data_IF_774317060978
#
_entry.id   IF_774317060978
#
_cell.length_a   1.000
_cell.length_b   1.000
_cell.length_c   1.000
_cell.angle_alpha   90.00
_cell.angle_beta   90.00
_cell.angle_gamma   90.00
#
_symmetry.space_group_name_H-M   'P 1'
#
loop_
_entity.id
_entity.type
_entity.pdbx_description
1 polymer ?
#
# COMPACT_ATOMS: atom_id res chain seq x y z
N UNK A 1 2.95 11.62 -8.99
CA UNK A 1 1.88 10.99 -8.64
C UNK A 1 1.63 11.34 -10.19
N UNK A 2 1.04 12.58 -10.88
CA UNK A 2 0.74 12.06 -12.32
C UNK A 2 1.71 11.31 -13.14
N UNK A 3 3.32 11.52 -13.26
CA UNK A 3 4.03 10.43 -14.53
C UNK A 3 3.97 9.34 -13.91
N UNK A 4 4.05 8.69 -12.69
CA UNK A 4 3.61 7.09 -12.44
C UNK A 4 2.00 7.08 -13.11
N UNK A 5 1.06 7.73 -13.16
CA UNK A 5 -0.65 7.25 -13.68
C UNK A 5 -0.34 7.58 -14.96
N UNK A 6 0.64 8.59 -16.00
CA UNK A 6 1.14 8.67 -17.40
C UNK A 6 1.19 7.31 -17.77
N UNK A 7 2.82 7.01 -17.00
CA UNK A 7 3.61 5.83 -17.70
C UNK A 7 3.87 4.49 -16.43
N UNK A 8 3.87 4.86 -15.54
CA UNK A 8 4.12 4.01 -14.66
C UNK A 8 5.58 4.23 -13.97
N UNK A 9 6.22 2.84 -13.39
CA UNK A 9 7.36 3.39 -13.03
C UNK A 9 8.69 4.16 -13.99
N UNK A 10 9.05 3.60 -15.13
CA UNK A 10 10.12 3.88 -15.75
C UNK A 10 9.27 5.37 -16.25
N UNK A 11 8.09 5.73 -16.40
CA UNK A 11 7.74 7.45 -17.03
C UNK A 11 8.13 8.34 -15.77
N UNK A 12 8.34 7.90 -14.81
CA UNK A 12 9.19 8.57 -12.97
C UNK A 12 10.40 8.53 -13.18
N UNK A 13 10.92 10.01 -14.16
CA UNK A 13 12.42 10.30 -13.81
C UNK A 13 12.30 11.36 -13.69
N UNK A 14 13.55 11.43 -12.87
CA UNK A 14 13.78 12.96 -11.96
C UNK A 14 14.38 13.78 -12.43
N UNK A 15 14.47 14.16 -13.60
CA UNK A 15 14.75 15.15 -14.46
C UNK A 15 12.96 15.31 -14.90
N UNK A 16 12.21 14.69 -15.86
CA UNK A 16 10.80 15.10 -15.85
C UNK A 16 10.21 15.46 -14.45
N UNK A 17 10.62 15.11 -13.57
CA UNK A 17 9.97 15.28 -12.18
C UNK A 17 10.37 17.23 -11.78
N UNK A 18 11.44 17.25 -12.16
CA UNK A 18 12.37 18.49 -11.78
C UNK A 18 11.50 19.39 -12.85
N UNK A 19 11.28 19.02 -13.96
CA UNK A 19 10.39 20.05 -14.99
C UNK A 19 9.07 20.15 -14.53
N UNK A 20 8.36 19.14 -14.27
CA UNK A 20 6.80 19.16 -14.13
C UNK A 20 6.58 20.14 -13.04
N UNK A 21 7.74 19.99 -11.49
CA UNK A 21 7.50 20.61 -10.17
C UNK A 21 7.89 22.12 -10.47
N UNK A 22 8.86 22.71 -11.27
CA UNK A 22 8.96 24.23 -11.91
C UNK A 22 10.35 23.88 -11.08
N UNK A 23 11.40 23.18 -10.55
CA UNK A 23 12.30 23.22 -10.18
C UNK A 23 13.92 22.59 -10.44
N UNK A 24 14.97 23.19 -10.03
CA UNK A 24 15.99 22.71 -10.39
C UNK A 24 16.15 21.04 -10.22
N UNK A 25 17.00 20.29 -10.54
CA UNK A 25 17.29 18.86 -10.91
C UNK A 25 18.13 18.52 -9.23
N UNK A 26 19.28 19.58 -8.79
CA UNK A 26 19.63 19.17 -7.50
C UNK A 26 18.81 19.59 -6.82
N UNK A 27 17.72 20.18 -6.63
CA UNK A 27 16.60 20.30 -5.24
C UNK A 27 16.16 19.43 -5.28
N UNK A 28 15.83 18.88 -6.68
CA UNK A 28 15.01 17.15 -6.37
C UNK A 28 15.40 16.34 -5.65
N UNK A 29 16.72 16.20 -6.07
CA UNK A 29 17.73 15.01 -4.99
C UNK A 29 17.92 15.37 -3.93
N UNK A 30 18.08 16.87 -3.29
CA UNK A 30 18.17 17.31 -2.21
C UNK A 30 16.84 16.71 -1.36
N UNK A 31 16.19 16.75 -1.76
CA UNK A 31 14.86 15.90 -1.09
C UNK A 31 14.39 14.85 -1.25
N UNK A 32 15.27 13.95 -2.03
CA UNK A 32 14.82 12.80 -2.58
C UNK A 32 15.77 12.24 -3.02
N UNK A 33 16.62 11.25 -2.19
CA UNK A 33 18.04 10.75 -2.75
C UNK A 33 18.07 9.88 -4.14
N UNK A 34 17.21 9.38 -3.96
CA UNK A 34 16.51 8.25 -5.45
C UNK A 34 14.92 8.50 -5.84
N UNK A 35 14.52 7.63 -7.26
CA UNK A 35 13.37 7.69 -7.58
C UNK A 35 12.54 7.00 -6.77
N UNK A 36 13.14 5.83 -6.28
CA UNK A 36 12.67 4.74 -5.20
C UNK A 36 12.42 5.42 -4.42
N UNK A 37 13.00 5.85 -3.15
CA UNK A 37 12.80 6.84 -2.19
C UNK A 37 11.97 8.14 -2.69
N UNK A 38 11.55 8.81 -3.60
CA UNK A 38 10.45 9.34 -3.77
C UNK A 38 9.32 8.89 -4.19
N UNK A 39 9.06 7.72 -4.54
CA UNK A 39 7.95 6.62 -4.79
C UNK A 39 7.42 5.87 -3.68
N UNK A 40 7.90 5.43 -2.84
CA UNK A 40 7.82 5.33 -1.31
C UNK A 40 7.11 6.63 -0.49
N UNK A 41 7.72 7.74 -0.75
CA UNK A 41 7.40 8.90 -0.41
C UNK A 41 5.74 8.97 -0.89
N UNK A 42 5.70 8.95 -1.95
CA UNK A 42 4.30 8.67 -3.12
C UNK A 42 3.37 7.92 -2.45
N UNK A 43 4.07 6.30 -2.23
CA UNK A 43 2.96 5.23 -1.45
C UNK A 43 2.38 5.97 -0.06
N UNK A 44 3.32 6.85 0.60
CA UNK A 44 2.64 6.91 2.23
C UNK A 44 1.57 8.37 1.64
N UNK A 45 2.02 9.27 0.84
CA UNK A 45 0.59 10.52 0.84
C UNK A 45 -0.61 9.25 0.06
N UNK A 46 -0.19 8.43 -0.54
CA UNK A 46 -1.65 7.41 -1.29
C UNK A 46 -2.91 7.12 -0.40
N UNK A 47 -1.65 6.05 0.95
CA UNK A 47 -2.13 5.76 2.31
C UNK A 47 -2.64 6.44 3.00
N UNK A 48 -1.56 7.84 3.54
CA UNK A 48 -2.58 8.60 4.26
C UNK A 48 -3.61 8.84 3.83
N UNK A 49 -3.73 9.50 2.20
CA UNK A 49 -5.06 9.86 1.37
C UNK A 49 -6.54 8.60 1.60
N UNK A 50 -5.80 7.66 1.56
CA UNK A 50 -6.94 6.65 2.14
C UNK A 50 -7.08 6.44 3.63
N UNK A 51 -6.49 6.72 4.92
CA UNK A 51 -6.83 6.94 5.70
C UNK A 51 -7.99 8.16 6.06
N UNK A 52 -7.72 9.22 5.50
CA UNK A 52 -8.36 10.07 5.92
C UNK A 52 -9.31 10.13 5.30
N UNK A 53 -10.10 9.47 4.11
CA UNK A 53 -11.02 9.14 3.77
C UNK A 53 -12.07 8.26 4.48
N UNK A 54 -11.41 7.21 5.79
CA UNK A 54 -11.89 6.16 6.36
C UNK A 54 -12.03 6.91 7.51
N UNK A 55 -11.57 8.27 7.66
CA UNK A 55 -11.41 8.67 8.61
C UNK A 55 -13.10 8.47 9.77
N UNK A 56 -13.49 8.82 9.07
CA UNK A 56 -15.34 9.36 9.69
C UNK A 56 -15.97 7.98 9.11
N UNK A 57 -15.51 7.21 8.46
CA UNK A 57 -16.72 5.96 7.87
C UNK A 57 -17.36 5.44 8.72
N UNK A 58 -18.01 4.43 9.26
CA UNK A 58 -18.55 3.29 10.08
C UNK A 58 -17.55 1.86 9.29
N UNK A 59 -16.81 1.13 9.27
CA UNK A 59 -16.36 -0.06 8.32
C UNK A 59 -17.89 -1.29 7.89
N UNK A 60 -18.76 -0.71 6.92
CA UNK A 60 -19.40 -2.61 7.18
C UNK A 60 -18.50 -3.46 7.97
N UNK A 61 -19.45 -4.74 8.49
CA UNK A 61 -18.88 -5.75 8.75
C UNK A 61 -19.66 -5.77 10.48
N UNK A 62 -20.03 -7.32 10.41
CA UNK A 62 -20.25 -7.63 11.70
C UNK A 62 -18.88 -8.30 12.39
N UNK A 63 -17.96 -9.04 11.89
CA UNK A 63 -16.74 -9.71 12.09
C UNK A 63 -15.40 -8.38 11.87
N UNK A 64 -14.47 -8.61 12.46
CA UNK A 64 -13.31 -7.99 12.03
C UNK A 64 -13.08 -8.52 11.06
N UNK A 65 -13.32 -9.75 10.28
CA UNK A 65 -12.75 -10.32 9.05
C UNK A 65 -13.54 -9.89 8.00
N UNK A 66 -15.18 -9.46 8.47
CA UNK A 66 -15.72 -8.86 7.38
C UNK A 66 -15.40 -7.30 6.98
N UNK A 67 -15.18 -6.96 8.09
CA UNK A 67 -14.88 -5.48 7.99
C UNK A 67 -13.17 -5.49 7.08
N UNK A 68 -12.41 -6.34 7.65
CA UNK A 68 -10.72 -5.55 7.05
C UNK A 68 -10.74 -6.28 5.04
N UNK A 69 -12.10 -7.56 4.96
CA UNK A 69 -12.60 -8.11 3.75
C UNK A 69 -13.03 -7.01 2.98
N UNK A 70 -13.75 -6.10 3.71
CA UNK A 70 -13.92 -4.81 2.85
C UNK A 70 -13.13 -3.50 2.43
N UNK A 71 -12.39 -3.46 3.78
CA UNK A 71 -11.23 -2.62 3.35
C UNK A 71 -10.42 -3.16 1.87
N UNK A 72 -9.55 -3.83 2.29
CA UNK A 72 -8.66 -5.16 1.32
C UNK A 72 -9.91 -4.68 -0.24
N UNK A 73 -11.04 -5.15 -0.09
CA UNK A 73 -11.57 -4.95 -1.59
C UNK A 73 -11.83 -3.47 -2.24
N UNK A 74 -11.79 -2.69 -1.39
CA UNK A 74 -11.94 -1.41 -1.83
C UNK A 74 -10.57 -0.85 -2.19
N UNK A 75 -9.63 -0.97 -1.31
CA UNK A 75 -8.15 -0.70 -1.90
C UNK A 75 -7.59 -1.30 -3.18
N UNK A 76 -8.05 -2.43 -3.54
CA UNK A 76 -7.85 -3.33 -5.16
C UNK A 76 -8.82 -3.31 -5.88
N UNK A 77 -10.02 -2.70 -6.01
CA UNK A 77 -10.93 -1.84 -6.54
C UNK A 77 -9.88 -0.65 -7.59
N UNK A 78 -9.48 -0.06 -6.69
CA UNK A 78 -8.72 1.11 -7.54
C UNK A 78 -7.23 0.39 -8.39
N UNK A 79 -6.67 -0.68 -8.08
CA UNK A 79 -5.69 -1.04 -8.80
C UNK A 79 -5.82 -1.57 -10.53
N UNK A 80 -7.33 -1.86 -10.91
CA UNK A 80 -7.08 -1.80 -12.55
C UNK A 80 -7.44 -0.26 -13.02
N UNK A 81 -8.03 0.62 -12.27
CA UNK A 81 -8.53 2.15 -12.55
C UNK A 81 -7.10 2.88 -12.71
N UNK A 82 -5.92 2.55 -11.93
CA UNK A 82 -4.83 3.80 -11.90
C UNK A 82 -3.79 2.34 -12.33
N UNK A 83 -3.74 1.33 -12.85
CA UNK A 83 -2.55 0.44 -13.05
C UNK A 83 -1.37 1.14 -13.09
N UNK A 84 -0.75 1.62 -14.00
CA UNK A 84 0.51 2.42 -14.38
C UNK A 84 1.01 3.06 -12.90
N UNK A 85 0.06 3.43 -12.16
CA UNK A 85 0.52 4.13 -10.54
C UNK A 85 0.75 3.26 -9.80
N UNK A 86 -0.37 1.87 -9.37
CA UNK A 86 0.33 1.28 -8.57
C UNK A 86 1.45 0.12 -8.85
N UNK A 87 1.20 -0.11 -10.18
CA UNK A 87 2.91 -0.59 -10.91
C UNK A 87 4.25 -0.04 -10.59
N UNK A 88 3.95 1.20 -10.31
CA UNK A 88 5.49 2.11 -10.31
C UNK A 88 5.48 1.84 -8.40
N UNK A 89 4.47 2.23 -7.84
CA UNK A 89 4.30 2.13 -6.63
C UNK A 89 4.60 0.52 -5.68
N UNK A 90 4.86 -0.66 -6.35
CA UNK A 90 5.01 -2.05 -6.15
C UNK A 90 6.24 -2.11 -6.37
N UNK A 91 7.01 -1.41 -8.10
CA UNK A 91 8.13 -1.92 -8.12
C UNK A 91 9.18 -0.99 -7.24
N UNK A 92 9.13 0.59 -6.38
CA UNK A 92 9.39 1.18 -6.01
C UNK A 92 9.38 0.36 -4.82
N UNK A 93 8.65 0.37 -3.99
CA UNK A 93 8.49 -0.72 -2.75
C UNK A 93 9.50 -2.08 -2.85
N UNK A 94 9.72 -2.85 -4.13
CA UNK A 94 10.26 -3.85 -4.02
C UNK A 94 11.65 -3.41 -4.71
N UNK A 95 12.45 -2.37 -4.94
CA UNK A 95 13.82 -1.66 -4.88
C UNK A 95 13.78 -0.59 -4.11
N UNK A 96 13.27 -0.79 -2.78
CA UNK A 96 13.97 0.48 -1.57
C UNK A 96 14.55 -0.07 -0.83
N UNK A 97 15.54 0.28 -0.63
CA UNK A 97 17.13 -0.04 -0.15
C UNK A 97 16.96 0.60 1.53
N UNK A 98 18.16 0.53 2.00
CA UNK A 98 18.22 1.16 3.57
C UNK A 98 17.74 2.60 4.04
N UNK A 99 18.30 3.56 2.08
CA UNK A 99 18.09 4.60 2.39
C UNK A 99 16.30 5.15 2.87
N UNK A 100 15.67 4.60 2.15
CA UNK A 100 13.77 4.32 2.47
C UNK A 100 13.76 4.06 3.80
N UNK A 101 14.54 3.27 4.64
CA UNK A 101 13.53 2.29 6.03
C UNK A 101 13.01 3.53 6.87
N UNK A 102 13.31 4.57 6.96
CA UNK A 102 12.20 5.72 7.72
C UNK A 102 10.60 5.78 7.26
N UNK A 103 10.97 5.58 5.76
CA UNK A 103 9.57 5.84 5.15
C UNK A 103 8.47 4.53 5.23
N UNK A 104 9.16 3.28 5.07
CA UNK A 104 9.02 2.03 5.46
C UNK A 104 8.59 2.02 6.47
N UNK A 105 9.15 2.27 7.34
CA UNK A 105 8.65 2.46 8.77
C UNK A 105 7.41 3.12 9.03
N UNK A 106 7.23 4.15 8.65
CA UNK A 106 6.26 5.30 8.51
C UNK A 106 5.04 4.26 8.02
N UNK A 107 5.13 3.65 7.10
CA UNK A 107 4.06 2.76 6.15
C UNK A 107 3.53 1.91 6.98
N UNK A 108 4.64 0.82 7.54
CA UNK A 108 4.11 -0.18 8.50
C UNK A 108 3.56 0.31 9.91
N UNK A 109 3.65 1.73 10.20
CA UNK A 109 2.65 1.96 11.09
C UNK A 109 1.26 2.70 10.93
N UNK A 110 1.65 3.36 9.90
CA UNK A 110 0.00 3.76 9.18
C UNK A 110 -0.55 2.69 8.82
N UNK A 111 -0.05 1.53 7.91
CA UNK A 111 -0.96 0.51 7.99
C UNK A 111 -1.64 -0.56 9.27
N UNK A 112 -0.58 -0.24 10.32
CA UNK A 112 -0.92 -1.11 11.97
C UNK A 112 -2.14 -0.11 12.13
N UNK A 113 -2.07 1.29 12.36
CA UNK A 113 -2.74 1.79 12.91
C UNK A 113 -4.38 2.27 12.05
N UNK A 114 -4.60 1.59 10.54
CA UNK A 114 -5.69 1.81 9.70
C UNK A 114 -6.09 0.43 9.95
N UNK A 115 -5.36 -0.75 10.14
CA UNK A 115 -6.03 -1.85 10.82
C UNK A 115 -6.71 -2.37 11.94
N UNK A 116 -6.08 -1.49 12.87
CA UNK A 116 -7.11 -1.15 13.96
C UNK A 116 -7.56 -0.71 14.08
N UNK A 117 -8.35 0.51 13.62
CA UNK A 117 -9.42 0.77 13.05
C UNK A 117 -10.62 0.03 12.66
N UNK A 118 -9.88 -0.53 11.57
CA UNK A 118 -10.84 -1.56 10.79
C UNK A 118 -11.68 -2.43 11.60
N UNK A 119 -10.71 -3.05 12.84
CA UNK A 119 -11.27 -4.35 13.91
C UNK A 119 -12.22 -3.49 14.93
N UNK A 120 -11.46 -2.34 14.98
CA UNK A 120 -12.38 -1.57 16.32
C UNK A 120 -11.66 -1.72 17.46
N UNK A 121 -10.28 -1.63 17.66
CA UNK A 121 -9.51 -1.68 18.42
C UNK A 121 -8.56 -0.36 19.04
N UNK A 122 -8.63 -0.22 20.24
CA UNK A 122 -7.72 1.02 20.71
C UNK A 122 -6.34 0.86 20.06
N UNK A 123 -6.29 -0.52 21.06
CA UNK A 123 -4.99 -1.19 20.80
C UNK A 123 -4.50 -2.49 20.49
N UNK A 124 -3.66 -2.73 19.44
CA UNK A 124 -3.01 -4.13 18.85
C UNK A 124 -2.54 -4.99 19.64
N UNK A 125 -3.09 -6.15 19.55
CA UNK A 125 -2.16 -7.09 20.58
C UNK A 125 -1.04 -7.85 19.39
N UNK A 126 -0.01 -8.69 20.13
CA UNK A 126 0.91 -9.05 19.58
C UNK A 126 0.51 -10.20 18.30
N UNK A 127 -0.84 -10.88 18.79
CA UNK A 127 -1.22 -11.94 17.75
C UNK A 127 -2.07 -10.97 16.74
N UNK A 128 -2.52 -10.25 16.90
CA UNK A 128 -3.10 -8.92 16.29
C UNK A 128 -2.32 -8.37 15.37
N UNK A 129 -0.86 -8.11 15.70
CA UNK A 129 0.29 -7.57 14.75
C UNK A 129 0.62 -8.90 14.17
N UNK A 130 1.16 -9.32 14.17
CA UNK A 130 1.44 -11.03 13.27
C UNK A 130 0.27 -11.45 12.67
N UNK A 131 -0.60 -11.24 12.79
CA UNK A 131 -2.02 -11.46 11.61
C UNK A 131 -2.03 -10.44 10.73
N UNK A 132 -1.61 -9.13 10.96
CA UNK A 132 -1.72 -7.82 9.99
C UNK A 132 -0.36 -8.53 9.18
N UNK A 133 1.26 -8.52 9.51
CA UNK A 133 2.08 -8.68 8.83
C UNK A 133 1.84 -9.93 8.13
N UNK A 134 1.00 -11.07 8.22
CA UNK A 134 1.16 -12.13 7.47
C UNK A 134 -0.02 -11.86 6.56
N UNK A 135 -0.89 -11.00 6.72
CA UNK A 135 -1.89 -10.36 5.69
C UNK A 135 -1.11 -9.17 4.56
N UNK A 136 -0.14 -8.48 4.94
CA UNK A 136 0.59 -7.40 4.51
C UNK A 136 1.39 -8.43 3.35
N UNK A 137 2.12 -9.57 3.97
CA UNK A 137 3.48 -10.29 3.16
C UNK A 137 2.70 -10.78 2.00
N UNK A 138 1.33 -11.42 2.22
CA UNK A 138 0.33 -11.82 1.53
C UNK A 138 -0.11 -10.86 0.02
N UNK A 139 -0.47 -9.77 0.89
CA UNK A 139 -0.81 -8.37 0.05
C UNK A 139 0.35 -8.27 -1.02
N UNK A 140 1.19 -8.19 -0.42
CA UNK A 140 2.45 -7.83 -1.32
C UNK A 140 3.25 -8.66 -2.33
N UNK A 141 2.59 -9.95 -2.02
CA UNK A 141 3.36 -11.23 -2.87
C UNK A 141 2.48 -11.26 -4.12
N UNK A 142 0.77 -11.03 -3.78
CA UNK A 142 0.08 -11.32 -4.82
C UNK A 142 0.50 -10.05 -5.34
N UNK A 143 0.68 -8.74 -5.24
CA UNK A 143 0.66 -7.42 -5.87
C UNK A 143 1.76 -7.48 -7.04
N UNK A 144 3.09 -8.24 -6.38
CA UNK A 144 4.10 -8.37 -7.31
C UNK A 144 3.60 -9.48 -8.80
N UNK A 145 3.03 -10.47 -8.30
CA UNK A 145 2.64 -11.04 -9.16
C UNK A 145 1.79 -10.63 -10.11
N UNK A 146 0.70 -9.96 -9.96
CA UNK A 146 -0.24 -9.28 -10.31
C UNK A 146 0.51 -7.88 -11.17
N UNK A 147 1.83 -7.23 -10.86
CA UNK A 147 2.26 -6.41 -11.78
C UNK A 147 3.21 -6.88 -12.76
N UNK A 148 3.60 -8.36 -12.57
CA UNK A 148 4.09 -8.97 -13.70
C UNK A 148 3.19 -10.27 -14.09
N UNK A 149 1.87 -9.54 -14.35
CA UNK A 149 0.43 -10.05 -15.14
C UNK A 149 0.94 -11.48 -15.17
N UNK A 150 0.43 -11.86 -14.02
CA UNK A 150 0.34 -13.30 -13.62
C UNK A 150 -0.57 -13.88 -13.08
N UNK A 151 -1.51 -12.54 -12.24
CA UNK A 151 -2.48 -12.82 -11.72
C UNK A 151 -3.74 -11.75 -12.22
N UNK A 152 -4.69 -12.13 -12.14
CA UNK A 152 -5.82 -10.99 -12.38
C UNK A 152 -5.77 -10.25 -10.38
N UNK A 153 -6.79 -8.84 -10.83
CA UNK A 153 -7.09 -8.71 -9.41
C UNK A 153 -8.31 -9.41 -8.49
N UNK A 154 -8.86 -10.17 -9.13
CA UNK A 154 -9.78 -11.02 -8.89
C UNK A 154 -9.14 -12.17 -8.08
N UNK A 155 -8.25 -12.71 -8.22
CA UNK A 155 -6.94 -13.54 -7.70
C UNK A 155 -6.23 -13.24 -6.69
N UNK A 156 -5.92 -11.41 -7.10
CA UNK A 156 -5.23 -11.50 -5.54
C UNK A 156 -5.81 -10.71 -4.17
N UNK A 157 -7.48 -10.46 -5.04
CA UNK A 157 -8.56 -10.62 -3.73
C UNK A 157 -8.89 -12.20 -2.83
N UNK A 158 -9.07 -12.92 -4.07
CA UNK A 158 -8.74 -14.36 -3.46
C UNK A 158 -7.89 -14.82 -2.82
N UNK A 159 -6.61 -14.56 -3.05
CA UNK A 159 -5.67 -15.10 -1.94
C UNK A 159 -5.42 -13.97 -0.55
N UNK A 160 -5.58 -12.50 -0.50
CA UNK A 160 -6.61 -12.14 0.47
C UNK A 160 -7.35 -12.91 1.00
N UNK A 161 -8.28 -13.11 0.75
CA UNK A 161 -9.42 -13.63 1.36
C UNK A 161 -9.32 -14.86 2.20
N UNK A 162 -8.39 -15.59 1.56
CA UNK A 162 -7.96 -17.07 1.74
C UNK A 162 -7.05 -16.46 3.32
N UNK A 163 -5.89 -15.69 3.14
CA UNK A 163 -4.92 -15.04 3.81
C UNK A 163 -5.70 -14.94 5.64
N UNK A 164 -6.58 -14.07 5.19
CA UNK A 164 -7.83 -13.20 6.35
C UNK A 164 -8.45 -14.18 6.95
N UNK A 165 -8.91 -15.36 6.37
CA UNK A 165 -9.67 -16.85 6.73
C UNK A 165 -8.89 -17.61 7.67
N UNK A 166 -7.32 -17.80 7.55
CA UNK A 166 -6.75 -18.79 7.83
C UNK A 166 -6.37 -17.91 9.33
N UNK A 167 -5.66 -16.98 9.10
CA UNK A 167 -5.34 -16.36 10.50
C UNK A 167 -6.36 -15.38 11.33
N UNK A 168 -7.47 -15.41 10.82
CA UNK A 168 -8.82 -14.78 11.89
C UNK A 168 -9.46 -16.27 12.60
N UNK A 169 -9.79 -17.74 11.96
CA UNK A 169 -9.85 -18.41 12.53
C UNK A 169 -8.83 -18.96 13.70
N UNK A 170 -7.92 -18.60 13.66
CA UNK A 170 -6.67 -18.90 14.36
C UNK A 170 -6.89 -17.68 15.80
N UNK A 171 -7.49 -16.95 15.77
CA UNK A 171 -8.00 -15.53 16.47
C UNK A 171 -9.11 -15.65 17.47
N UNK A 172 -9.80 -17.15 16.97
CA UNK A 172 -11.29 -17.40 17.60
C UNK A 172 -12.09 -16.04 17.24
N UNK A 173 -12.01 -15.81 15.82
CA UNK A 173 -12.69 -14.81 15.06
C UNK A 173 -13.59 -15.29 14.19
#
# INVERSE_FOLDING_TARGET
MELASEGGYDAVQMRAIADRAGVALGTVYRYFPSKNHMLVMGLLMVFEGMRSRFENVTIPGDTPSERILFVLRKNTEVLEKDRPRYEALVRAFMFADASASAELDAFGALMTEMFAKTIGVEQISDDQLNAIRVIGDVWMSSLVSWVAGRISVDEVMAHLGLAVRLVFRRLGG
#
